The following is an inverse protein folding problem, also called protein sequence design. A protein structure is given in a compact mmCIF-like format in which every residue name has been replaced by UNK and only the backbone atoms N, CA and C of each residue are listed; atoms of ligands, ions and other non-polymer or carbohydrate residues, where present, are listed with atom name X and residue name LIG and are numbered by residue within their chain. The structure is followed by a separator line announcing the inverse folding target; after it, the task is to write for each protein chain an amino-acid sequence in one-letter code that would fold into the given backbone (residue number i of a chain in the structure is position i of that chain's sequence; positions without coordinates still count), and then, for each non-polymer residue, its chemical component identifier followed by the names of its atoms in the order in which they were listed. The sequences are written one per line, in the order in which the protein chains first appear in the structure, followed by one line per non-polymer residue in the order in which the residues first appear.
data_IF_279225606192
#
_entry.id   IF_279225606192
#
_cell.length_a   1.000
_cell.length_b   1.000
_cell.length_c   1.000
_cell.angle_alpha   90.00
_cell.angle_beta   90.00
_cell.angle_gamma   90.00
#
_symmetry.space_group_name_H-M   'P 1'
#
loop_
_entity.id
_entity.type
_entity.pdbx_description
1 polymer ?
#
# COMPACT_ATOMS: atom_id res chain seq x y z
N UNK A 1 15.30 -49.49 22.39
CA UNK A 1 14.97 -48.17 21.64
C UNK A 1 15.59 -47.04 22.99
N UNK A 2 16.51 -46.62 23.14
CA UNK A 2 16.87 -45.30 24.04
C UNK A 2 15.90 -44.38 23.68
N UNK A 3 14.77 -44.14 24.80
CA UNK A 3 14.41 -42.59 24.92
C UNK A 3 14.52 -41.36 24.85
N UNK A 4 14.45 -41.37 23.54
CA UNK A 4 14.94 -39.76 22.97
C UNK A 4 14.53 -38.93 24.29
N UNK A 5 15.40 -38.16 24.85
CA UNK A 5 15.36 -37.41 26.13
C UNK A 5 14.82 -36.36 25.37
N UNK A 6 13.29 -35.90 25.45
CA UNK A 6 12.52 -34.67 24.45
C UNK A 6 13.00 -33.43 25.40
N UNK A 7 13.37 -33.35 26.34
CA UNK A 7 14.15 -32.01 27.15
C UNK A 7 15.50 -31.70 26.20
N UNK A 8 16.00 -32.42 26.02
CA UNK A 8 17.26 -32.11 25.13
C UNK A 8 17.49 -32.01 24.22
N UNK A 9 16.09 -32.08 23.27
CA UNK A 9 15.35 -31.32 22.07
C UNK A 9 14.47 -30.02 22.42
N UNK A 10 14.08 -29.60 23.70
CA UNK A 10 13.69 -28.68 23.92
C UNK A 10 14.67 -27.88 24.35
N UNK A 11 15.62 -28.18 25.15
CA UNK A 11 17.38 -27.75 25.37
C UNK A 11 17.48 -27.07 23.86
N UNK A 12 17.85 -27.80 23.01
CA UNK A 12 18.60 -27.47 21.91
C UNK A 12 18.03 -26.28 21.17
N UNK A 13 16.71 -26.45 21.18
CA UNK A 13 15.51 -25.64 20.56
C UNK A 13 15.61 -24.04 20.92
N UNK A 14 15.85 -24.30 22.27
CA UNK A 14 15.75 -22.37 23.12
C UNK A 14 17.11 -22.21 22.89
N UNK A 15 18.51 -23.13 22.85
CA UNK A 15 19.35 -22.72 23.10
C UNK A 15 19.20 -21.85 21.75
N UNK A 16 19.31 -22.36 20.39
CA UNK A 16 19.01 -21.41 19.13
C UNK A 16 17.99 -19.96 19.18
N UNK A 17 18.18 -19.19 20.24
CA UNK A 17 17.55 -18.05 20.58
C UNK A 17 18.40 -17.40 19.94
N UNK A 18 18.84 -17.85 17.79
CA UNK A 18 19.72 -16.61 17.67
C UNK A 18 18.17 -15.51 17.52
N UNK A 19 18.81 -13.91 17.67
CA UNK A 19 18.03 -13.18 18.04
C UNK A 19 17.47 -12.79 16.52
N UNK A 20 16.74 -12.90 16.32
CA UNK A 20 15.95 -13.10 14.73
C UNK A 20 15.77 -11.09 14.59
N UNK A 21 16.71 -10.85 14.03
CA UNK A 21 16.98 -9.71 13.57
C UNK A 21 15.31 -8.75 12.98
N UNK A 22 14.40 -8.80 13.95
CA UNK A 22 12.88 -8.13 13.47
C UNK A 22 13.21 -6.80 12.98
N UNK A 23 13.13 -6.79 11.99
CA UNK A 23 12.94 -5.44 11.13
C UNK A 23 11.60 -4.54 11.31
N UNK A 24 11.61 -3.57 11.95
CA UNK A 24 10.62 -2.82 12.80
C UNK A 24 10.60 -2.19 11.32
N UNK A 25 9.02 -2.40 11.04
CA UNK A 25 8.63 -2.05 9.57
C UNK A 25 7.76 -0.60 10.54
N UNK A 26 8.33 0.71 10.12
CA UNK A 26 7.82 2.23 10.20
C UNK A 26 7.19 2.72 9.47
N UNK A 27 5.49 3.10 9.89
CA UNK A 27 4.84 4.24 8.22
C UNK A 27 5.87 4.88 7.83
N UNK A 28 5.63 4.87 6.74
CA UNK A 28 6.57 6.47 6.17
C UNK A 28 5.21 7.02 6.36
N UNK A 29 5.86 8.55 7.05
CA UNK A 29 4.90 9.53 7.31
C UNK A 29 4.86 10.54 5.99
N UNK A 30 3.92 10.23 5.20
CA UNK A 30 3.10 10.44 4.45
C UNK A 30 3.00 11.88 4.31
N UNK A 31 3.96 12.71 3.32
CA UNK A 31 3.82 14.27 3.25
C UNK A 31 2.48 14.76 3.35
N UNK A 32 2.65 15.71 4.33
CA UNK A 32 1.42 16.42 4.13
C UNK A 32 1.09 17.04 3.39
N UNK A 33 0.41 16.37 2.19
CA UNK A 33 -0.18 17.82 1.21
C UNK A 33 -1.68 17.78 1.53
N UNK A 34 -1.57 19.14 1.59
CA UNK A 34 -3.20 19.45 1.67
C UNK A 34 -4.34 19.09 0.82
N UNK A 35 -4.69 17.78 0.97
CA UNK A 35 -5.37 17.09 0.16
C UNK A 35 -6.38 16.85 1.10
N UNK A 36 -7.85 17.32 0.49
CA UNK A 36 -9.17 15.86 0.85
C UNK A 36 -9.89 15.05 0.37
N UNK A 37 -10.34 14.18 1.07
CA UNK A 37 -11.05 13.14 0.15
C UNK A 37 -11.91 13.87 -0.40
N UNK A 38 -12.52 13.58 -1.80
CA UNK A 38 -13.12 13.94 -2.28
C UNK A 38 -14.11 12.83 -2.75
N UNK A 39 -15.68 12.70 -3.14
CA UNK A 39 -16.00 11.07 -3.67
C UNK A 39 -17.58 11.49 -3.95
N UNK A 40 -17.98 11.22 -5.27
CA UNK A 40 -19.14 11.38 -5.67
C UNK A 40 -19.51 9.98 -6.40
N UNK A 41 -20.68 10.11 -7.46
CA UNK A 41 -20.92 9.04 -7.92
C UNK A 41 -20.74 9.18 -9.38
N UNK A 42 -20.22 8.63 -10.44
CA UNK A 42 -19.98 8.94 -12.07
C UNK A 42 -20.58 8.12 -13.34
N UNK A 43 -21.07 8.45 -14.32
CA UNK A 43 -21.70 7.21 -14.59
C UNK A 43 -20.86 6.76 -15.49
N UNK A 44 -20.75 5.14 -15.24
CA UNK A 44 -20.17 3.99 -15.68
C UNK A 44 -19.29 4.43 -17.37
N UNK A 45 -19.79 4.69 -17.97
CA UNK A 45 -19.83 4.86 -19.42
C UNK A 45 -18.24 6.08 -19.34
N UNK A 46 -18.94 7.55 -18.51
CA UNK A 46 -17.57 8.30 -18.34
C UNK A 46 -16.38 8.09 -17.72
N UNK A 47 -16.25 7.15 -16.73
CA UNK A 47 -15.23 6.63 -16.17
C UNK A 47 -14.58 5.64 -16.99
N UNK A 48 -15.05 4.83 -17.81
CA UNK A 48 -14.47 4.12 -18.73
C UNK A 48 -13.37 5.10 -19.72
N UNK A 49 -14.05 6.08 -20.15
CA UNK A 49 -13.70 7.50 -21.04
C UNK A 49 -12.42 8.00 -20.68
N UNK A 50 -12.97 8.77 -18.89
CA UNK A 50 -11.75 8.86 -18.30
C UNK A 50 -10.13 8.39 -18.05
N UNK A 51 -10.48 6.62 -17.43
CA UNK A 51 -9.27 5.67 -17.84
C UNK A 51 -8.44 5.71 -18.89
N UNK A 52 -9.35 5.83 -20.19
CA UNK A 52 -8.59 5.92 -21.41
C UNK A 52 -7.73 6.87 -21.92
N UNK A 53 -8.46 8.31 -21.39
CA UNK A 53 -7.89 8.97 -21.94
C UNK A 53 -6.55 9.88 -20.92
N UNK A 54 -6.73 9.10 -19.48
CA UNK A 54 -5.86 9.25 -18.35
C UNK A 54 -4.41 7.95 -19.17
N UNK A 55 -4.74 6.95 -19.82
CA UNK A 55 -3.51 6.02 -20.43
C UNK A 55 -2.72 6.62 -21.62
N UNK A 56 -3.72 7.50 -22.03
CA UNK A 56 -3.18 8.22 -23.56
C UNK A 56 -2.19 9.05 -23.25
N UNK A 57 -2.34 10.12 -22.25
CA UNK A 57 -2.05 10.82 -21.77
C UNK A 57 -0.26 10.69 -20.99
N UNK A 58 -0.53 9.44 -20.90
CA UNK A 58 0.69 8.66 -19.75
C UNK A 58 0.20 9.44 -18.16
N UNK A 59 -1.05 9.71 -17.63
CA UNK A 59 -1.12 10.67 -16.45
C UNK A 59 -2.19 9.44 -15.83
N UNK A 60 -2.15 10.14 -14.19
CA UNK A 60 -3.09 9.47 -13.25
C UNK A 60 -4.60 9.99 -13.50
N UNK A 61 -5.08 9.46 -13.18
CA UNK A 61 -6.91 9.70 -13.52
C UNK A 61 -7.36 10.62 -12.10
N UNK A 62 -6.70 10.56 -11.34
CA UNK A 62 -6.14 11.75 -10.18
C UNK A 62 -6.07 13.25 -10.88
N UNK A 63 -4.68 13.00 -11.27
CA UNK A 63 -4.12 14.32 -12.29
C UNK A 63 -5.19 14.98 -13.23
N UNK A 64 -5.89 14.06 -13.83
CA UNK A 64 -6.81 14.29 -15.06
C UNK A 64 -7.87 14.89 -14.52
N UNK A 65 -8.66 14.17 -13.39
CA UNK A 65 -9.42 14.83 -12.77
C UNK A 65 -9.52 16.54 -12.22
N UNK A 66 -8.52 16.63 -11.35
CA UNK A 66 -7.93 17.92 -10.74
C UNK A 66 -7.79 19.00 -11.68
N UNK A 67 -7.01 18.27 -12.64
CA UNK A 67 -7.02 19.14 -13.66
C UNK A 67 -8.08 19.56 -14.90
N UNK A 68 -8.73 19.02 -14.98
CA UNK A 68 -10.33 19.38 -15.56
C UNK A 68 -10.89 20.16 -14.72
N UNK A 69 -10.83 20.25 -13.19
CA UNK A 69 -12.01 20.89 -12.05
C UNK A 69 -11.41 22.15 -12.40
N UNK A 70 -9.45 22.33 -12.44
CA UNK A 70 -9.26 23.37 -11.86
C UNK A 70 -9.48 24.45 -13.46
N UNK A 71 -9.24 23.32 -14.90
CA UNK A 71 -8.97 24.15 -16.15
C UNK A 71 -10.92 24.83 -16.23
N UNK A 72 -12.14 24.58 -15.45
CA UNK A 72 -13.36 24.60 -15.24
C UNK A 72 -13.76 25.53 -14.40
N UNK A 73 -12.65 26.35 -13.12
CA UNK A 73 -12.76 26.68 -12.17
C UNK A 73 -11.87 28.39 -12.91
N UNK A 74 -11.04 28.21 -13.96
CA UNK A 74 -10.00 29.37 -14.75
C UNK A 74 -10.84 29.85 -16.08
#
# INVERSE_FOLDING_TARGET
MEKLDFNDLIKKAKANNQSKTMQKVVPIISKEIDETQFSFYIEKKLLKRLKIKALDEDCSVKKLINKSIEDSLN
#
